data_IF_037791950661
#
_entry.id   IF_037791950661
#
_cell.length_a   1.000
_cell.length_b   1.000
_cell.length_c   1.000
_cell.angle_alpha   90.00
_cell.angle_beta   90.00
_cell.angle_gamma   90.00
#
_symmetry.space_group_name_H-M   'P 1'
#
loop_
_entity.id
_entity.type
_entity.pdbx_description
1 polymer ?
#
# COMPACT_ATOMS: atom_id res chain seq x y z
N UNK A 1 -25.06 -28.76 44.02
CA UNK A 1 -24.87 -30.01 43.45
C UNK A 1 -25.85 -30.88 44.31
N UNK A 2 -27.07 -31.24 43.95
CA UNK A 2 -27.72 -31.98 44.36
C UNK A 2 -27.14 -33.81 44.40
N UNK A 3 -27.18 -34.37 45.09
CA UNK A 3 -26.63 -35.56 45.01
C UNK A 3 -27.60 -36.15 43.53
N UNK A 4 -26.56 -36.43 42.43
CA UNK A 4 -28.17 -37.51 41.59
C UNK A 4 -28.07 -36.53 40.04
N UNK A 5 -27.64 -34.99 40.51
CA UNK A 5 -28.00 -34.54 39.11
C UNK A 5 -26.83 -34.79 38.07
N UNK A 6 -26.98 -34.67 36.87
CA UNK A 6 -25.69 -34.96 35.20
C UNK A 6 -26.11 -33.25 34.64
N UNK A 7 -25.25 -33.23 34.59
CA UNK A 7 -24.93 -31.47 33.57
C UNK A 7 -24.49 -32.20 31.77
N UNK A 8 -25.08 -31.79 31.27
CA UNK A 8 -24.71 -32.10 29.28
C UNK A 8 -25.12 -30.66 29.02
N UNK A 9 -23.46 -30.51 28.31
CA UNK A 9 -23.75 -29.26 27.28
C UNK A 9 -23.20 -29.82 25.88
N UNK A 10 -24.04 -29.23 25.04
CA UNK A 10 -24.06 -29.43 23.51
C UNK A 10 -24.13 -27.86 22.57
N UNK A 11 -23.66 -28.19 21.52
CA UNK A 11 -23.39 -27.09 20.65
C UNK A 11 -24.35 -27.11 19.71
N UNK A 12 -25.03 -25.94 19.33
CA UNK A 12 -25.90 -25.82 18.37
C UNK A 12 -25.35 -25.32 17.02
N UNK A 13 -25.86 -25.12 16.03
CA UNK A 13 -25.56 -24.93 14.35
C UNK A 13 -25.35 -23.70 14.31
N UNK A 14 -25.57 -22.63 15.48
CA UNK A 14 -24.74 -20.95 15.90
C UNK A 14 -23.50 -21.30 16.22
N UNK A 15 -22.94 -22.72 16.65
CA UNK A 15 -21.76 -22.25 17.80
C UNK A 15 -21.68 -22.33 19.34
N UNK A 16 -23.69 -21.89 19.41
CA UNK A 16 -23.60 -21.96 20.85
C UNK A 16 -23.92 -22.99 21.51
N UNK A 17 -23.23 -22.51 22.65
CA UNK A 17 -23.23 -23.76 24.05
C UNK A 17 -24.63 -23.65 24.86
N UNK A 18 -25.22 -24.60 24.68
CA UNK A 18 -26.45 -24.67 25.70
C UNK A 18 -26.02 -25.66 26.80
N UNK A 19 -26.32 -25.17 27.86
CA UNK A 19 -25.96 -26.79 28.75
C UNK A 19 -27.64 -27.25 29.83
N UNK A 20 -27.88 -28.02 30.13
CA UNK A 20 -28.93 -28.74 30.65
C UNK A 20 -28.53 -29.81 32.12
N UNK A 21 -29.25 -29.81 32.59
CA UNK A 21 -29.29 -30.61 33.99
C UNK A 21 -30.57 -31.52 33.89
N UNK A 22 -30.20 -33.03 33.88
CA UNK A 22 -31.23 -33.78 34.56
C UNK A 22 -30.82 -34.40 35.61
N UNK A 23 -31.96 -34.80 36.71
CA UNK A 23 -31.88 -35.32 38.05
C UNK A 23 -33.41 -35.47 38.47
N UNK A 24 -33.66 -36.59 39.88
CA UNK A 24 -34.68 -36.15 40.35
C UNK A 24 -34.95 -35.33 41.36
N UNK A 25 -36.27 -34.97 41.59
CA UNK A 25 -36.48 -34.28 42.48
C UNK A 25 -37.30 -35.00 43.98
N UNK A 26 -37.30 -33.91 44.99
CA UNK A 26 -37.90 -34.37 46.39
C UNK A 26 -38.44 -36.29 46.35
N UNK A 27 -39.53 -35.66 45.33
CA UNK A 27 -40.52 -37.01 45.21
C UNK A 27 -39.96 -38.42 44.26
N UNK A 28 -38.85 -38.10 43.90
CA UNK A 28 -38.09 -38.97 42.46
C UNK A 28 -39.03 -39.18 40.99
N UNK A 29 -39.23 -37.68 41.03
CA UNK A 29 -39.49 -37.61 39.59
C UNK A 29 -38.66 -36.83 38.61
N UNK A 30 -38.71 -37.74 37.54
CA UNK A 30 -37.45 -36.65 36.69
C UNK A 30 -37.76 -35.54 36.15
N UNK A 31 -36.64 -34.75 36.90
CA UNK A 31 -36.93 -33.46 36.28
C UNK A 31 -35.89 -32.62 35.70
N UNK A 32 -36.25 -31.90 34.29
CA UNK A 32 -34.95 -31.39 33.97
C UNK A 32 -35.30 -30.04 33.57
N UNK A 33 -34.00 -29.55 33.86
CA UNK A 33 -33.33 -28.12 34.04
C UNK A 33 -32.81 -27.65 32.83
N UNK A 34 -33.27 -26.20 31.96
CA UNK A 34 -32.22 -26.14 30.90
C UNK A 34 -31.84 -24.65 31.10
N UNK A 35 -30.75 -24.64 30.94
CA UNK A 35 -30.58 -23.10 30.32
C UNK A 35 -31.29 -22.07 29.85
N UNK A 36 -31.81 -21.18 30.50
CA UNK A 36 -32.82 -20.20 29.28
C UNK A 36 -32.11 -19.25 28.40
N UNK A 37 -30.73 -18.59 28.63
CA UNK A 37 -29.86 -17.78 28.25
C UNK A 37 -28.38 -18.96 27.56
N UNK A 38 -27.96 -18.73 26.41
CA UNK A 38 -27.11 -19.40 25.31
C UNK A 38 -26.15 -18.92 25.22
N UNK A 39 -25.12 -19.35 25.49
CA UNK A 39 -23.76 -18.77 25.62
C UNK A 39 -23.38 -18.91 23.80
N UNK A 40 -23.36 -18.06 23.61
CA UNK A 40 -22.68 -17.85 21.98
C UNK A 40 -21.61 -17.17 22.11
N UNK A 41 -20.84 -17.26 21.06
CA UNK A 41 -19.57 -16.51 21.01
C UNK A 41 -20.09 -15.12 20.09
N UNK A 42 -19.24 -14.19 19.87
CA UNK A 42 -19.78 -13.11 19.56
C UNK A 42 -19.44 -13.48 18.11
N UNK A 43 -20.33 -12.61 17.41
CA UNK A 43 -20.51 -12.25 15.79
C UNK A 43 -19.14 -11.92 15.85
N UNK A 44 -18.16 -12.37 14.72
CA UNK A 44 -17.31 -11.84 14.44
C UNK A 44 -17.53 -11.03 13.18
N UNK A 45 -17.07 -9.94 12.67
CA UNK A 45 -17.51 -8.94 11.49
C UNK A 45 -16.27 -9.44 10.47
N UNK A 46 -16.57 -10.95 9.54
CA UNK A 46 -15.31 -11.12 8.72
C UNK A 46 -14.73 -9.74 7.98
N UNK A 47 -16.49 -8.81 7.41
CA UNK A 47 -16.57 -8.21 6.33
C UNK A 47 -15.47 -7.27 6.52
N UNK A 48 -15.48 -6.69 7.99
CA UNK A 48 -14.67 -5.79 8.56
C UNK A 48 -12.82 -5.99 8.89
N UNK A 49 -12.59 -7.02 9.04
CA UNK A 49 -11.72 -7.74 8.70
C UNK A 49 -10.38 -7.64 7.40
N UNK A 50 -11.48 -8.32 6.57
CA UNK A 50 -10.94 -8.27 4.96
C UNK A 50 -11.24 -7.13 4.75
N UNK A 51 -11.49 -6.09 4.51
CA UNK A 51 -11.60 -4.98 3.99
C UNK A 51 -10.09 -4.42 4.85
N UNK A 52 -10.29 -4.55 6.11
CA UNK A 52 -9.05 -3.65 6.83
C UNK A 52 -7.93 -4.48 6.03
N UNK A 53 -7.74 -5.62 5.93
CA UNK A 53 -6.35 -6.71 5.69
C UNK A 53 -6.31 -5.97 4.47
N UNK A 54 -7.09 -5.61 3.15
CA UNK A 54 -6.91 -5.36 1.94
C UNK A 54 -6.61 -3.70 1.84
N UNK A 55 -6.85 -2.64 2.87
CA UNK A 55 -6.89 -1.10 3.07
C UNK A 55 -5.16 -1.31 3.73
N UNK A 56 -4.87 -2.02 4.75
CA UNK A 56 -3.22 -2.34 4.82
C UNK A 56 -2.26 -2.28 3.92
N UNK A 57 -2.59 -3.92 2.97
CA UNK A 57 -1.80 -3.83 2.09
C UNK A 57 -1.71 -3.08 0.76
N UNK A 58 -2.78 -2.59 0.87
CA UNK A 58 -2.76 -1.14 -0.49
C UNK A 58 -2.04 0.12 -0.45
N UNK A 59 -2.14 0.40 1.41
CA UNK A 59 -1.52 1.42 1.57
C UNK A 59 -0.07 1.43 1.90
N UNK A 60 0.44 0.07 2.38
CA UNK A 60 1.66 -0.20 2.16
C UNK A 60 2.29 -0.08 0.73
N UNK A 61 1.85 -0.83 -0.19
CA UNK A 61 1.91 -0.64 -1.66
C UNK A 61 2.42 0.58 -1.71
N UNK A 62 1.37 1.86 -1.58
CA UNK A 62 1.84 2.54 -2.60
C UNK A 62 2.33 3.81 -1.63
N UNK A 63 2.78 3.51 0.09
CA UNK A 63 4.04 3.99 0.43
C UNK A 63 5.16 3.50 -0.23
N UNK A 64 5.36 2.23 -0.62
CA UNK A 64 6.44 1.68 -1.35
C UNK A 64 7.07 2.18 -2.69
N UNK A 65 5.78 2.14 -3.40
CA UNK A 65 5.77 3.25 -4.76
C UNK A 65 6.31 4.86 -4.54
N UNK A 66 5.71 5.01 -3.77
CA UNK A 66 5.93 6.40 -3.38
C UNK A 66 7.65 6.88 -3.18
N UNK A 67 8.37 6.24 -2.11
CA UNK A 67 9.17 6.08 -1.81
C UNK A 67 10.57 5.52 -2.88
N UNK A 68 9.65 4.33 -3.75
CA UNK A 68 10.76 4.19 -4.69
C UNK A 68 10.70 5.42 -6.11
N UNK A 69 9.64 6.08 -6.38
CA UNK A 69 9.23 6.86 -6.95
C UNK A 69 10.20 8.47 -6.84
N UNK A 70 10.31 8.51 -6.03
CA UNK A 70 10.69 9.69 -4.83
C UNK A 70 12.37 9.64 -5.33
N UNK A 71 13.10 8.33 -4.88
CA UNK A 71 14.61 7.75 -4.77
C UNK A 71 14.52 7.91 -6.22
N UNK A 72 13.84 7.05 -7.38
CA UNK A 72 14.24 7.38 -8.87
C UNK A 72 13.92 8.99 -9.47
N UNK A 73 13.09 9.51 -8.88
CA UNK A 73 12.72 11.26 -9.38
C UNK A 73 14.12 12.14 -9.32
N UNK A 74 14.88 11.72 -7.94
CA UNK A 74 16.17 12.39 -7.72
C UNK A 74 17.20 11.95 -8.20
N UNK A 75 17.33 10.73 -8.46
CA UNK A 75 18.82 9.95 -9.37
C UNK A 75 18.52 10.67 -11.13
N UNK A 76 17.09 10.19 -11.38
CA UNK A 76 17.21 10.82 -12.76
C UNK A 76 17.62 12.18 -12.73
N UNK A 77 16.53 13.08 -11.68
CA UNK A 77 17.46 14.67 -11.74
C UNK A 77 18.97 14.86 -11.73
N UNK A 78 19.79 13.49 -10.87
CA UNK A 78 20.41 13.77 -10.23
C UNK A 78 21.89 13.76 -11.93
N UNK A 79 21.72 12.93 -12.37
CA UNK A 79 22.29 12.48 -13.96
C UNK A 79 22.03 12.97 -14.93
N UNK A 80 20.50 13.66 -15.05
CA UNK A 80 19.62 14.56 -16.12
C UNK A 80 20.98 15.86 -15.83
N UNK A 81 21.45 16.25 -14.78
CA UNK A 81 22.02 17.40 -14.79
C UNK A 81 23.53 17.53 -14.89
N UNK A 82 23.84 16.09 -14.64
CA UNK A 82 25.12 15.72 -15.00
C UNK A 82 25.55 15.69 -16.93
N UNK A 83 24.64 15.18 -17.24
CA UNK A 83 24.67 14.75 -18.63
C UNK A 83 24.06 16.05 -19.47
N UNK A 84 23.33 17.05 -19.01
CA UNK A 84 23.32 18.84 -19.73
C UNK A 84 24.62 18.99 -19.46
N UNK A 85 25.34 19.24 -18.22
CA UNK A 85 26.73 19.57 -18.54
C UNK A 85 27.72 19.31 -19.67
N UNK A 86 27.88 18.18 -19.74
CA UNK A 86 28.55 17.51 -20.58
C UNK A 86 28.11 17.76 -21.96
N UNK A 87 26.73 17.85 -22.01
CA UNK A 87 25.77 18.37 -23.39
C UNK A 87 26.80 19.66 -24.07
N UNK A 88 26.83 20.25 -22.74
CA UNK A 88 26.99 21.85 -22.95
C UNK A 88 28.69 22.11 -23.41
N UNK A 89 29.25 21.45 -22.91
CA UNK A 89 30.68 21.13 -22.60
C UNK A 89 31.29 20.42 -24.32
N UNK A 90 30.75 19.31 -24.62
CA UNK A 90 30.21 18.81 -25.60
C UNK A 90 29.99 19.41 -26.96
N UNK A 91 29.23 20.57 -27.06
CA UNK A 91 28.97 21.52 -28.00
C UNK A 91 30.02 22.20 -27.95
N UNK A 92 30.91 21.59 -29.07
CA UNK A 92 32.03 22.31 -29.74
C UNK A 92 32.34 23.64 -29.65
N UNK A 93 33.04 24.16 -29.47
CA UNK A 93 33.42 25.93 -29.58
C UNK A 93 33.12 25.91 -31.39
N UNK A 94 31.82 26.02 -31.57
CA UNK A 94 32.00 27.10 -32.68
C UNK A 94 32.35 28.11 -32.64
N UNK A 95 32.58 28.80 -31.75
CA UNK A 95 33.95 29.61 -32.39
C UNK A 95 34.81 29.39 -33.35
N UNK A 96 34.99 30.06 -33.89
CA UNK A 96 35.47 30.18 -35.45
C UNK A 96 37.17 30.11 -34.82
N UNK A 97 37.74 28.39 -35.09
CA UNK A 97 39.45 27.98 -35.07
C UNK A 97 40.10 29.21 -35.11
N UNK A 98 41.14 29.56 -34.48
CA UNK A 98 41.40 31.12 -34.19
C UNK A 98 42.49 31.08 -35.07
N UNK A 99 43.23 29.92 -36.13
CA UNK A 99 43.88 29.93 -37.14
C UNK A 99 42.89 29.61 -38.89
N UNK A 100 41.67 29.76 -38.22
CA UNK A 100 41.01 29.49 -39.30
C UNK A 100 40.61 31.17 -40.52
N UNK A 101 41.13 30.82 -41.73
CA UNK A 101 40.73 32.59 -42.20
C UNK A 101 40.10 31.94 -43.26
N UNK A 102 38.91 32.42 -43.53
CA UNK A 102 37.39 32.72 -44.11
C UNK A 102 38.34 32.92 -45.89
N UNK A 103 37.99 32.42 -46.61
CA UNK A 103 38.73 32.22 -48.04
C UNK A 103 37.52 33.17 -48.90
N UNK A 104 36.94 33.99 -47.93
CA UNK A 104 36.22 34.87 -49.16
C UNK A 104 36.88 36.36 -48.82
N UNK A 105 37.04 36.95 -49.25
CA UNK A 105 37.58 38.23 -49.73
C UNK A 105 36.40 39.33 -49.74
N UNK A 106 35.82 39.54 -48.61
CA UNK A 106 34.94 41.04 -49.00
C UNK A 106 35.73 42.65 -49.32
N UNK A 107 35.52 42.73 -50.49
CA UNK A 107 36.90 43.61 -51.30
C UNK A 107 35.61 44.38 -51.07
N UNK A 108 35.61 45.89 -50.69
CA UNK A 108 34.87 46.90 -50.50
C UNK A 108 35.11 48.36 -51.80
N UNK A 109 33.86 47.79 -52.27
CA UNK A 109 34.34 49.07 -53.76
C UNK A 109 34.00 50.48 -53.64
N UNK A 110 35.16 50.85 -53.83
CA UNK A 110 35.29 52.27 -53.45
C UNK A 110 34.40 53.24 -54.69
N UNK A 111 33.76 52.86 -55.42
CA UNK A 111 32.70 53.34 -56.17
C UNK A 111 31.63 53.99 -55.53
N UNK A 112 30.94 52.43 -54.52
CA UNK A 112 29.53 52.42 -53.90
C UNK A 112 29.57 53.23 -52.32
N UNK A 113 30.68 53.65 -52.40
CA UNK A 113 30.37 53.82 -50.75
C UNK A 113 29.88 55.96 -50.83
N UNK A 114 29.71 56.26 -51.16
CA UNK A 114 28.74 57.61 -51.27
C UNK A 114 27.32 57.23 -51.54
N UNK A 115 27.07 57.31 -50.09
CA UNK A 115 25.78 58.34 -49.86
C UNK A 115 25.59 58.14 -48.50
#
# INVERSE_FOLDING_TARGET
>A
AEEGERSCSFFDTNDCRYTFVYGYDENREPVVRAQQTLECPPKLDILGIVLGVIGAIVAVGLALLLMWKVLTSIHDKREYAQFEKERMMAKWDTGENPIYKQATSTFKNPLYGGK
#
